data_IF_594385706180
#
_entry.id   IF_594385706180
#
_cell.length_a   1.000
_cell.length_b   1.000
_cell.length_c   1.000
_cell.angle_alpha   90.00
_cell.angle_beta   90.00
_cell.angle_gamma   90.00
#
_symmetry.space_group_name_H-M   'P 1'
#
loop_
_entity.id
_entity.type
_entity.pdbx_description
1 polymer ?
#
# COMPACT_ATOMS: atom_id res chain seq x y z
N UNK A 1 22.80 5.03 -16.69
CA UNK A 1 21.70 5.74 -15.55
C UNK A 1 22.04 7.26 -15.36
N UNK A 2 20.84 7.58 -15.84
CA UNK A 2 21.02 8.94 -16.14
C UNK A 2 20.77 9.44 -14.72
N UNK A 3 21.47 11.16 -14.03
CA UNK A 3 21.22 11.25 -13.10
C UNK A 3 19.56 11.21 -12.65
N UNK A 4 18.76 11.52 -13.48
CA UNK A 4 17.48 11.85 -13.91
C UNK A 4 16.05 10.63 -13.21
N UNK A 5 17.03 9.45 -13.75
CA UNK A 5 16.13 8.24 -13.40
C UNK A 5 16.71 8.00 -11.45
N UNK A 6 18.34 8.41 -11.70
CA UNK A 6 18.66 8.28 -9.83
C UNK A 6 17.92 9.14 -9.14
N UNK A 7 17.55 10.03 -9.33
CA UNK A 7 16.31 11.72 -8.81
C UNK A 7 14.77 10.96 -8.70
N UNK A 8 14.62 10.41 -9.64
CA UNK A 8 13.56 9.71 -10.06
C UNK A 8 12.67 8.50 -8.77
N UNK A 9 14.20 7.66 -8.90
CA UNK A 9 13.82 6.53 -7.93
C UNK A 9 13.90 6.68 -6.99
N UNK A 10 14.76 7.80 -6.26
CA UNK A 10 14.86 8.31 -4.36
C UNK A 10 13.52 9.22 -4.50
N UNK A 11 13.14 9.68 -5.10
CA UNK A 11 11.19 10.58 -4.95
C UNK A 11 10.76 9.25 -4.82
N UNK A 12 10.59 8.75 -5.43
CA UNK A 12 8.99 7.43 -5.80
C UNK A 12 9.61 6.53 -5.12
N UNK A 13 10.72 6.77 -4.14
CA UNK A 13 10.69 5.83 -3.05
C UNK A 13 10.22 6.70 -1.83
N UNK A 14 10.73 7.67 -1.47
CA UNK A 14 10.19 8.47 -0.46
C UNK A 14 8.44 8.80 -0.69
N UNK A 15 8.30 8.94 -1.44
CA UNK A 15 6.58 8.96 -2.15
C UNK A 15 5.92 7.72 -1.73
N UNK A 16 6.31 6.62 -2.20
CA UNK A 16 5.95 5.12 -1.92
C UNK A 16 6.16 5.06 -0.27
N UNK A 17 7.03 5.44 0.51
CA UNK A 17 6.74 5.30 1.68
C UNK A 17 6.15 5.89 2.30
N UNK A 18 5.90 7.39 2.12
CA UNK A 18 4.98 8.00 2.92
C UNK A 18 3.55 7.63 2.22
N UNK A 19 2.91 7.14 1.36
CA UNK A 19 1.68 6.30 0.93
C UNK A 19 1.27 5.54 1.90
N UNK A 20 2.52 4.51 1.91
CA UNK A 20 2.48 2.82 2.43
C UNK A 20 1.89 3.72 3.81
N UNK A 21 2.73 4.75 4.59
CA UNK A 21 2.62 4.97 5.98
C UNK A 21 1.23 5.86 6.37
N UNK A 22 0.66 6.08 5.30
CA UNK A 22 -0.20 6.94 5.51
C UNK A 22 -1.95 6.61 4.54
N UNK A 23 -1.62 5.14 4.39
CA UNK A 23 -2.24 3.96 4.39
C UNK A 23 -3.23 4.65 2.68
N UNK A 24 -3.10 5.27 1.88
CA UNK A 24 -3.47 5.54 0.42
C UNK A 24 -2.30 4.59 -0.28
N UNK A 25 -1.07 4.13 -0.16
CA UNK A 25 -0.60 3.20 -0.82
C UNK A 25 -1.06 1.94 -0.57
N UNK A 26 -1.27 1.37 0.87
CA UNK A 26 -1.96 0.63 1.49
C UNK A 26 -2.64 -0.41 0.81
N UNK A 27 -3.72 0.41 -0.10
CA UNK A 27 -4.92 -0.38 -0.57
C UNK A 27 -4.57 -1.19 -1.68
N UNK A 28 -3.58 -1.00 -2.37
CA UNK A 28 -3.45 -1.55 -3.63
C UNK A 28 -2.56 -2.48 -3.26
N UNK A 29 -1.80 -2.62 -1.97
CA UNK A 29 -1.32 -4.11 -1.66
C UNK A 29 -2.13 -4.77 -0.59
N UNK A 30 -2.59 -4.23 -0.25
CA UNK A 30 -3.65 -4.75 0.86
C UNK A 30 -4.03 -5.91 0.59
N UNK A 31 -5.01 -5.72 -0.92
CA UNK A 31 -5.75 -7.39 -0.90
C UNK A 31 -4.47 -8.78 -1.91
N UNK A 32 -3.62 -8.45 -2.43
CA UNK A 32 -2.58 -9.24 -2.62
C UNK A 32 -1.74 -9.61 -1.55
N UNK A 33 -1.36 -8.93 -0.76
CA UNK A 33 -0.51 -9.00 0.39
C UNK A 33 -1.72 -10.25 1.21
N UNK A 34 -2.89 -9.88 1.13
CA UNK A 34 -3.42 -11.17 2.03
C UNK A 34 -3.75 -12.28 1.69
N UNK A 35 -3.85 -12.08 0.21
CA UNK A 35 -3.75 -13.52 -0.62
C UNK A 35 -2.45 -14.38 -0.59
N UNK A 36 -1.44 -13.34 -0.92
CA UNK A 36 -0.20 -14.18 -1.05
C UNK A 36 0.12 -14.46 0.62
N UNK A 37 0.11 -13.44 1.48
CA UNK A 37 0.69 -14.03 2.92
C UNK A 37 -0.34 -14.30 3.69
N UNK A 38 -1.36 -14.76 3.87
CA UNK A 38 -2.12 -15.58 4.77
C UNK A 38 -2.76 -16.48 3.45
N UNK A 39 -2.61 -16.81 2.69
CA UNK A 39 -3.51 -17.82 1.85
C UNK A 39 -5.22 -17.82 1.67
N UNK A 40 -5.56 -16.53 1.57
CA UNK A 40 -7.01 -16.27 1.42
C UNK A 40 -7.80 -15.92 0.44
N UNK A 41 -8.94 -16.54 -0.13
CA UNK A 41 -9.22 -16.71 -1.00
C UNK A 41 -9.61 -14.72 -1.42
N UNK A 42 -9.25 -14.28 -3.28
CA UNK A 42 -9.58 -13.06 -3.51
C UNK A 42 -10.93 -12.46 -2.90
N UNK A 43 -11.77 -12.84 -2.68
CA UNK A 43 -13.02 -13.08 -2.27
C UNK A 43 -13.35 -12.31 -0.71
N UNK A 44 -12.52 -12.94 0.16
CA UNK A 44 -12.23 -12.94 1.14
C UNK A 44 -11.24 -11.67 1.44
N UNK A 45 -10.20 -11.62 1.06
CA UNK A 45 -9.05 -10.52 0.79
C UNK A 45 -9.72 -9.25 0.31
N UNK A 46 -10.85 -8.85 -0.46
CA UNK A 46 -10.88 -7.59 -0.84
C UNK A 46 -11.70 -6.65 0.35
N UNK A 47 -12.92 -7.87 1.20
CA UNK A 47 -13.13 -6.87 2.28
C UNK A 47 -12.49 -6.38 3.47
N UNK A 48 -11.71 -7.36 3.89
CA UNK A 48 -10.19 -7.24 4.76
C UNK A 48 -9.28 -6.23 4.36
N UNK A 49 -9.20 -6.30 2.75
CA UNK A 49 -8.38 -5.11 2.46
C UNK A 49 -8.47 -4.07 2.61
N UNK A 50 -10.30 -3.66 2.16
CA UNK A 50 -10.75 -2.75 2.18
C UNK A 50 -10.77 -2.18 3.78
N UNK A 51 -11.07 -2.87 4.78
CA UNK A 51 -11.44 -2.62 5.91
C UNK A 51 -9.64 -2.07 6.59
N UNK A 52 -9.00 -2.51 6.89
CA UNK A 52 -7.00 -2.47 6.72
C UNK A 52 -7.06 -0.99 6.33
N UNK A 53 -7.62 -0.81 5.14
CA UNK A 53 -7.18 0.62 4.42
C UNK A 53 -7.73 1.77 4.84
N UNK A 54 -9.10 1.40 5.28
CA UNK A 54 -9.92 2.48 5.54
C UNK A 54 -9.70 2.49 7.26
N UNK A 55 -8.92 1.73 8.26
CA UNK A 55 -8.41 2.00 9.41
C UNK A 55 -7.21 3.00 9.17
N UNK A 56 -6.58 2.20 8.03
CA UNK A 56 -5.39 3.04 8.03
C UNK A 56 -5.21 4.52 7.61
N UNK A 57 -6.22 4.83 6.83
CA UNK A 57 -6.58 6.03 5.92
C UNK A 57 -7.53 7.01 6.78
N UNK A 58 -8.26 6.13 8.09
CA UNK A 58 -8.70 6.93 9.09
C UNK A 58 -7.68 7.23 10.06
N UNK A 59 -7.78 8.36 10.09
CA UNK A 59 -7.14 9.23 11.55
C UNK A 59 -8.68 8.98 12.27
N UNK A 60 -8.41 9.09 13.57
CA UNK A 60 -9.70 9.65 14.68
C UNK A 60 -9.30 10.71 15.46
N UNK A 61 -8.43 11.31 15.38
CA UNK A 61 -7.28 12.68 15.78
C UNK A 61 -7.43 13.60 15.16
#
# INVERSE_FOLDING_TARGET
>A
MDEHQLLGVGLGAIIGVVLALTGAGGGILAVPLLVFGLGLSIVEAAPVGLLAVGLAAGNPG
#
